data_IF_177701286222
#
_entry.id   IF_177701286222
#
_cell.length_a   1.000
_cell.length_b   1.000
_cell.length_c   1.000
_cell.angle_alpha   90.00
_cell.angle_beta   90.00
_cell.angle_gamma   90.00
#
_symmetry.space_group_name_H-M   'P 1'
#
loop_
_entity.id
_entity.type
_entity.pdbx_description
1 polymer ?
#
# COMPACT_ATOMS: atom_id res chain seq x y z
N UNK A 1 16.98 -28.93 11.03
CA UNK A 1 15.95 -27.80 11.61
C UNK A 1 16.10 -26.57 10.43
N UNK A 2 14.56 -26.16 10.12
CA UNK A 2 14.80 -25.03 9.45
C UNK A 2 15.63 -23.58 9.90
N UNK A 3 16.10 -23.46 9.39
CA UNK A 3 17.20 -22.03 9.60
C UNK A 3 16.67 -20.61 10.03
N UNK A 4 16.88 -20.02 11.19
CA UNK A 4 16.19 -19.21 11.79
C UNK A 4 16.23 -17.98 10.84
N UNK A 5 14.91 -17.28 10.71
CA UNK A 5 15.00 -15.83 9.59
C UNK A 5 15.56 -14.62 10.66
N UNK A 6 15.42 -15.19 12.41
CA UNK A 6 15.64 -13.73 12.40
C UNK A 6 17.22 -12.62 11.83
N UNK A 7 17.04 -11.78 11.72
CA UNK A 7 18.36 -10.75 11.38
C UNK A 7 18.36 -9.86 12.17
N UNK A 8 19.04 -8.45 12.30
CA UNK A 8 19.07 -7.10 12.34
C UNK A 8 17.93 -6.52 10.94
N UNK A 9 17.97 -5.36 11.04
CA UNK A 9 17.31 -4.09 10.74
C UNK A 9 18.62 -3.48 9.55
N UNK A 10 19.99 -3.60 9.84
CA UNK A 10 20.92 -3.04 8.76
C UNK A 10 21.06 -4.29 7.88
N UNK A 11 21.03 -5.51 8.32
CA UNK A 11 21.20 -6.74 7.15
C UNK A 11 20.20 -7.09 6.41
N UNK A 12 19.15 -6.90 6.92
CA UNK A 12 17.84 -6.85 6.41
C UNK A 12 17.52 -5.83 5.44
N UNK A 13 17.44 -4.80 5.50
CA UNK A 13 17.54 -3.19 5.14
C UNK A 13 18.68 -3.40 3.46
N UNK A 14 19.85 -4.13 3.91
CA UNK A 14 21.48 -3.99 3.13
C UNK A 14 21.14 -5.34 1.99
N UNK A 15 20.13 -6.57 2.44
CA UNK A 15 20.07 -7.17 1.26
C UNK A 15 18.20 -7.03 0.76
N UNK A 16 17.56 -6.45 0.98
CA UNK A 16 16.59 -6.37 0.24
C UNK A 16 15.90 -5.05 0.10
N UNK A 17 16.62 -4.13 -0.05
CA UNK A 17 15.81 -2.58 -0.29
C UNK A 17 17.67 -2.12 -0.87
N UNK A 18 16.42 -1.10 -2.08
CA UNK A 18 17.26 -0.45 -3.15
C UNK A 18 16.92 0.77 -3.52
N UNK A 19 17.52 1.63 -4.13
CA UNK A 19 16.71 3.12 -4.83
C UNK A 19 16.35 2.97 -5.69
N UNK A 20 14.76 3.16 -5.90
CA UNK A 20 13.65 3.61 -6.43
C UNK A 20 12.78 2.55 -6.81
N UNK A 21 12.92 1.15 -5.46
CA UNK A 21 11.98 -0.10 -5.49
C UNK A 21 10.76 0.68 -4.58
N UNK A 22 9.75 0.20 -5.06
CA UNK A 22 8.26 -0.24 -4.40
C UNK A 22 8.07 -0.69 -3.01
N UNK A 23 7.77 -0.09 -2.16
CA UNK A 23 7.31 -0.64 -0.96
C UNK A 23 6.06 -0.34 -0.68
N UNK A 24 5.72 -1.36 0.46
CA UNK A 24 4.41 -1.88 0.93
C UNK A 24 4.48 -1.09 2.32
N UNK A 25 3.95 0.07 2.80
CA UNK A 25 4.32 0.14 4.12
C UNK A 25 2.47 0.35 4.90
N UNK A 26 2.13 -0.96 5.40
CA UNK A 26 1.12 -1.09 6.26
C UNK A 26 0.74 0.11 7.16
N UNK A 27 0.00 0.36 7.86
CA UNK A 27 -0.50 0.83 8.91
C UNK A 27 -1.82 1.72 9.48
N UNK A 28 -2.09 2.55 10.10
CA UNK A 28 -3.37 3.26 10.16
C UNK A 28 -2.99 4.96 11.17
N UNK A 29 -2.74 5.84 10.45
CA UNK A 29 -1.89 6.69 10.47
C UNK A 29 -0.51 6.42 11.45
N UNK A 30 -0.50 5.87 12.68
CA UNK A 30 0.90 5.60 13.11
C UNK A 30 0.56 4.29 13.82
N UNK A 31 -0.58 3.80 13.87
CA UNK A 31 -0.79 2.48 13.92
C UNK A 31 -0.29 1.05 13.46
N UNK A 32 0.04 0.45 13.78
CA UNK A 32 1.27 -0.50 12.97
C UNK A 32 1.66 -0.10 12.20
N UNK A 33 2.62 0.50 12.30
CA UNK A 33 3.56 1.26 10.95
C UNK A 33 4.94 0.50 11.75
N UNK A 34 5.91 0.17 11.21
CA UNK A 34 7.24 -0.77 11.64
C UNK A 34 8.36 0.39 11.66
N UNK A 35 8.29 1.64 12.76
CA UNK A 35 9.28 2.44 12.88
C UNK A 35 10.76 2.17 12.92
N UNK A 36 11.10 1.10 13.22
CA UNK A 36 12.73 0.79 12.98
C UNK A 36 12.92 0.25 11.97
N UNK A 37 12.55 -0.04 10.95
CA UNK A 37 12.51 -0.82 9.26
C UNK A 37 12.88 0.76 8.46
N UNK A 38 11.83 1.76 8.81
CA UNK A 38 11.88 3.19 8.33
C UNK A 38 13.20 4.03 8.63
N UNK A 39 13.28 3.87 10.02
CA UNK A 39 14.61 4.53 10.26
C UNK A 39 15.64 4.11 9.86
N UNK A 40 15.82 2.70 10.05
CA UNK A 40 16.66 1.70 8.76
C UNK A 40 17.34 2.48 7.39
N UNK A 41 16.07 2.66 6.69
CA UNK A 41 16.31 2.67 5.24
C UNK A 41 16.49 3.91 4.94
N UNK A 42 15.97 5.07 5.99
CA UNK A 42 16.51 6.70 5.68
C UNK A 42 17.94 6.54 6.15
N UNK A 43 18.73 6.03 7.35
CA UNK A 43 19.97 5.49 7.66
C UNK A 43 20.78 4.96 6.47
N UNK A 44 20.44 4.41 5.33
CA UNK A 44 21.09 3.45 4.49
C UNK A 44 21.04 4.06 3.56
N UNK A 45 20.56 5.50 3.56
CA UNK A 45 20.50 6.56 2.21
C UNK A 45 19.54 5.92 1.14
N UNK A 46 18.89 5.01 1.48
CA UNK A 46 17.69 4.45 0.14
C UNK A 46 16.67 5.58 -0.04
N UNK A 47 16.81 6.10 -1.48
CA UNK A 47 15.85 6.80 -1.95
C UNK A 47 15.44 6.57 -3.10
N UNK A 48 14.29 7.78 -3.54
CA UNK A 48 13.36 7.35 -4.81
C UNK A 48 12.52 6.70 -4.91
N UNK A 49 11.70 6.70 -3.28
CA UNK A 49 10.88 5.05 -3.19
C UNK A 49 9.93 5.40 -3.85
N UNK A 50 9.08 4.64 -3.82
CA UNK A 50 7.68 4.06 -4.64
C UNK A 50 6.99 3.90 -3.74
N UNK A 51 6.26 4.61 -2.76
CA UNK A 51 5.73 4.18 -1.46
C UNK A 51 4.12 3.59 -1.79
N UNK A 52 3.80 2.72 -1.06
CA UNK A 52 1.80 2.27 -1.06
C UNK A 52 1.96 1.98 0.03
N UNK A 53 0.56 3.01 0.14
CA UNK A 53 0.42 3.29 2.03
C UNK A 53 -1.26 3.53 2.02
N UNK A 54 -1.59 3.17 3.42
CA UNK A 54 -2.95 3.75 3.61
C UNK A 54 -3.54 5.56 3.45
N UNK A 55 -2.26 6.08 4.28
CA UNK A 55 -1.61 7.70 4.35
C UNK A 55 -0.20 7.28 4.85
N UNK A 56 0.47 8.95 4.99
CA UNK A 56 1.93 9.39 5.18
C UNK A 56 1.83 9.42 6.35
N UNK A 57 1.01 9.13 6.84
CA UNK A 57 1.14 8.93 8.75
C UNK A 57 0.92 10.60 9.59
N UNK A 58 1.61 11.18 10.30
CA UNK A 58 1.95 12.65 10.72
C UNK A 58 2.96 12.89 10.68
N UNK A 59 3.43 13.97 10.37
CA UNK A 59 5.21 14.74 10.43
C UNK A 59 5.78 14.17 11.44
N UNK A 60 7.03 13.64 11.43
CA UNK A 60 8.25 13.09 12.24
C UNK A 60 7.78 12.08 12.75
N UNK A 61 6.47 11.04 12.02
CA UNK A 61 6.21 9.59 12.68
C UNK A 61 6.31 8.93 11.18
N UNK A 62 6.37 7.89 11.94
CA UNK A 62 5.76 6.39 10.83
C UNK A 62 6.45 7.02 9.34
N UNK A 63 5.86 6.98 8.63
CA UNK A 63 5.79 7.50 7.04
C UNK A 63 6.36 8.72 6.62
N UNK A 64 5.65 9.51 7.70
CA UNK A 64 6.58 10.92 7.77
C UNK A 64 8.16 11.12 8.00
N UNK A 65 8.38 10.04 8.72
CA UNK A 65 9.85 10.51 8.56
C UNK A 65 10.46 10.28 7.26
N UNK A 66 9.52 9.36 6.33
CA UNK A 66 10.76 9.01 5.34
C UNK A 66 10.23 10.30 4.01
N UNK A 67 8.75 11.15 4.35
CA UNK A 67 9.07 12.50 3.77
C UNK A 67 9.51 13.58 4.14
N UNK A 68 9.99 13.53 5.61
CA UNK A 68 11.18 14.58 5.78
C UNK A 68 12.57 14.53 5.70
N UNK A 69 12.50 13.04 5.38
CA UNK A 69 13.91 12.88 4.97
C UNK A 69 14.01 12.80 2.82
N UNK A 70 13.54 13.27 2.30
CA UNK A 70 13.30 13.46 1.09
C UNK A 70 13.34 12.66 0.31
N UNK A 71 13.26 11.01 0.89
CA UNK A 71 13.63 10.06 0.12
C UNK A 71 12.18 9.25 -0.89
N UNK A 72 10.96 9.63 -0.57
CA UNK A 72 9.86 9.35 -1.40
C UNK A 72 9.57 10.23 -2.98
N UNK A 73 9.81 9.30 -4.31
CA UNK A 73 9.48 9.88 -5.10
C UNK A 73 7.68 9.93 -5.76
N UNK A 74 7.47 8.82 -5.59
CA UNK A 74 5.87 8.34 -5.52
C UNK A 74 5.42 7.75 -4.31
N UNK A 75 3.92 8.13 -4.38
CA UNK A 75 3.04 7.87 -3.21
C UNK A 75 1.74 7.50 -4.26
N UNK A 76 1.20 6.02 -3.61
CA UNK A 76 0.49 5.64 -3.90
C UNK A 76 -0.53 5.42 -2.56
N UNK A 77 -2.01 6.08 -2.00
CA UNK A 77 -2.29 6.33 -0.61
C UNK A 77 -3.74 6.27 -0.90
N UNK A 78 -4.61 6.53 0.34
CA UNK A 78 -5.43 6.86 0.12
C UNK A 78 -6.23 8.64 0.73
N UNK A 79 -5.03 8.97 1.89
CA UNK A 79 -5.00 10.05 2.41
C UNK A 79 -3.63 10.32 2.40
N UNK A 80 -3.57 11.99 2.28
CA UNK A 80 -2.49 12.70 2.50
C UNK A 80 -3.08 13.60 3.44
N UNK A 81 -4.02 14.39 4.43
CA UNK A 81 -3.99 15.44 5.04
C UNK A 81 -4.03 15.37 6.14
N UNK A 82 -3.56 14.11 7.05
CA UNK A 82 -2.52 14.31 8.20
C UNK A 82 -1.37 14.70 8.39
N UNK A 83 -0.93 14.72 7.27
CA UNK A 83 0.33 15.25 7.20
C UNK A 83 1.08 16.88 6.19
N UNK A 84 0.53 17.55 6.60
CA UNK A 84 0.66 19.12 6.03
C UNK A 84 2.20 18.97 4.80
N UNK A 85 3.17 18.21 5.08
CA UNK A 85 4.44 18.05 4.87
C UNK A 85 4.27 17.38 3.32
N UNK A 86 3.33 16.70 3.12
CA UNK A 86 3.03 15.93 2.04
C UNK A 86 2.07 16.68 1.65
N UNK A 87 1.50 17.26 1.80
CA UNK A 87 0.70 18.04 1.22
C UNK A 87 1.20 19.29 0.19
N UNK A 88 2.48 19.95 0.96
CA UNK A 88 2.97 20.88 0.24
C UNK A 88 4.09 19.95 -0.75
N UNK A 89 4.91 18.82 -0.30
CA UNK A 89 5.47 18.31 -1.31
C UNK A 89 4.75 18.00 -2.52
N UNK A 90 3.34 17.58 -2.16
CA UNK A 90 2.84 17.28 -3.46
C UNK A 90 2.37 18.54 -4.40
N UNK A 91 2.33 19.73 -3.55
CA UNK A 91 1.61 20.74 -4.32
C UNK A 91 3.04 21.44 -5.55
N UNK A 92 4.06 21.11 -4.49
CA UNK A 92 5.52 21.67 -5.24
C UNK A 92 5.56 21.03 -6.55
N UNK A 93 5.09 19.84 -6.63
CA UNK A 93 5.39 18.63 -7.68
C UNK A 93 6.74 17.72 -7.19
N UNK A 94 6.70 17.96 -5.87
CA UNK A 94 8.43 16.82 -5.41
C UNK A 94 8.22 15.33 -5.30
N UNK A 95 6.86 14.93 -4.85
CA UNK A 95 6.28 13.76 -5.03
C UNK A 95 5.11 13.73 -5.94
N UNK A 96 5.28 12.56 -6.56
CA UNK A 96 4.24 11.99 -7.36
C UNK A 96 2.75 11.21 -6.70
N UNK A 97 1.89 12.08 -6.81
CA UNK A 97 0.36 11.25 -5.89
C UNK A 97 -0.11 10.68 -6.54
N UNK A 98 -0.47 9.46 -6.59
CA UNK A 98 -1.84 8.36 -6.75
C UNK A 98 -2.53 8.18 -5.57
N UNK A 99 -3.85 8.87 -5.77
CA UNK A 99 -4.94 8.29 -4.71
C UNK A 99 -5.83 7.50 -5.45
N UNK A 100 -6.01 6.31 -4.41
CA UNK A 100 -7.20 5.03 -4.70
C UNK A 100 -7.65 4.91 -3.20
N UNK A 101 -8.99 4.83 -3.27
CA UNK A 101 -10.00 4.75 -2.74
C UNK A 101 -9.67 3.97 -1.44
N UNK A 102 -9.56 3.87 -0.10
CA UNK A 102 -9.27 3.05 0.87
C UNK A 102 -9.19 1.54 0.77
N UNK A 103 -10.41 1.17 0.74
CA UNK A 103 -11.06 -0.03 0.63
C UNK A 103 -10.62 -0.67 -1.17
N UNK A 104 -10.75 -0.07 -2.31
CA UNK A 104 -10.21 -0.14 -3.24
C UNK A 104 -8.47 -0.52 -3.11
N UNK A 105 -7.75 0.09 -2.41
CA UNK A 105 -6.19 0.44 -2.10
C UNK A 105 -6.05 -1.11 -1.98
N UNK A 106 -6.69 -1.75 -0.42
CA UNK A 106 -6.67 -2.79 0.44
C UNK A 106 -6.65 -4.53 -0.71
N UNK A 107 -7.95 -3.99 -1.47
CA UNK A 107 -8.46 -5.40 -2.42
C UNK A 107 -7.52 -5.21 -3.70
N UNK A 108 -6.46 -4.29 -4.14
CA UNK A 108 -5.82 -4.21 -5.03
C UNK A 108 -4.17 -4.85 -4.99
N UNK A 109 -4.54 -4.63 -3.22
CA UNK A 109 -2.72 -5.41 -2.80
C UNK A 109 -3.17 -6.70 -2.16
N UNK A 110 -4.34 -7.45 -1.62
CA UNK A 110 -4.61 -8.43 -1.42
C UNK A 110 -5.32 -9.21 -3.03
N UNK A 111 -5.29 -8.49 -4.03
CA UNK A 111 -5.34 -8.98 -5.40
C UNK A 111 -3.78 -9.30 -5.62
N UNK A 112 -3.10 -8.08 -5.70
CA UNK A 112 -1.46 -8.96 -5.92
C UNK A 112 -1.39 -10.34 -5.62
N UNK A 113 -1.09 -9.97 -3.96
CA UNK A 113 -0.70 -11.10 -2.67
C UNK A 113 -1.12 -12.66 -3.68
N UNK A 114 -2.55 -12.50 -3.87
CA UNK A 114 -3.54 -14.00 -4.05
C UNK A 114 -3.48 -14.08 -6.15
N UNK A 115 -2.02 -13.33 -6.76
CA UNK A 115 -2.39 -13.82 -8.03
C UNK A 115 -3.84 -13.33 -8.70
N UNK A 116 -4.59 -12.36 -8.66
CA UNK A 116 -5.81 -12.09 -9.30
C UNK A 116 -5.28 -10.88 -9.99
N UNK A 117 -5.77 -11.14 -11.16
CA UNK A 117 -5.21 -10.56 -12.45
C UNK A 117 -6.12 -8.86 -12.23
N UNK A 118 -7.09 -8.62 -11.28
CA UNK A 118 -8.10 -7.52 -11.24
C UNK A 118 -9.21 -7.30 -10.25
N UNK A 119 -9.38 -6.39 -9.91
CA UNK A 119 -11.11 -6.41 -9.14
C UNK A 119 -12.21 -6.05 -9.73
N UNK A 120 -13.42 -5.59 -9.81
CA UNK A 120 -14.43 -4.64 -10.12
C UNK A 120 -15.15 -4.52 -8.53
N UNK A 121 -15.24 -3.37 -8.85
CA UNK A 121 -15.29 -2.51 -7.11
C UNK A 121 -16.35 -1.23 -7.95
N UNK A 122 -17.57 -1.17 -6.95
CA UNK A 122 -18.06 -0.01 -7.59
C UNK A 122 -17.90 1.68 -6.77
N UNK A 123 -16.59 1.57 -6.03
CA UNK A 123 -15.99 2.33 -5.58
C UNK A 123 -15.32 3.20 -6.17
N UNK A 124 -15.84 4.80 -6.39
CA UNK A 124 -15.36 5.23 -7.34
C UNK A 124 -15.80 6.03 -8.29
N UNK A 125 -16.90 5.01 -8.57
CA UNK A 125 -17.73 5.18 -9.93
C UNK A 125 -18.30 6.82 -9.75
N UNK A 126 -18.44 7.16 -11.16
CA UNK A 126 -18.92 8.45 -11.15
C UNK A 126 -18.28 9.80 -10.26
N UNK A 127 -16.52 9.59 -10.12
CA UNK A 127 -15.52 10.57 -9.44
C UNK A 127 -14.69 10.46 -10.75
N UNK A 128 -13.66 11.12 -10.02
CA UNK A 128 -11.99 11.46 -11.11
C UNK A 128 -11.29 10.25 -10.56
N UNK A 129 -11.97 9.24 -9.35
CA UNK A 129 -10.80 8.25 -9.11
C UNK A 129 -11.26 6.98 -10.30
N UNK A 130 -12.30 7.21 -11.62
CA UNK A 130 -12.86 6.29 -12.04
C UNK A 130 -12.01 6.48 -13.82
N UNK A 131 -11.42 8.06 -13.87
CA UNK A 131 -10.60 8.25 -15.32
C UNK A 131 -9.73 7.44 -15.65
N UNK A 132 -9.45 6.90 -16.49
CA UNK A 132 -8.75 6.41 -17.15
C UNK A 132 -8.50 5.30 -17.14
N UNK A 133 -9.91 4.61 -16.27
CA UNK A 133 -10.31 3.53 -15.85
C UNK A 133 -11.28 2.59 -16.79
N UNK A 134 -11.30 1.35 -17.02
CA UNK A 134 -11.98 0.63 -17.40
C UNK A 134 -13.50 0.60 -16.61
N UNK A 135 -14.41 0.85 -17.04
CA UNK A 135 -15.67 0.57 -16.40
C UNK A 135 -16.56 -0.65 -16.96
N UNK A 136 -17.15 -1.48 -16.60
CA UNK A 136 -18.21 -2.61 -16.62
C UNK A 136 -19.39 -2.63 -16.20
N UNK A 137 -20.59 -3.03 -16.67
CA UNK A 137 -22.00 -3.06 -16.45
C UNK A 137 -22.22 -4.64 -16.59
N UNK A 138 -22.94 -5.33 -15.31
CA UNK A 138 -23.46 -6.80 -15.67
C UNK A 138 -24.76 -6.65 -16.29
N UNK A 139 -24.81 -7.33 -17.44
CA UNK A 139 -26.09 -7.39 -17.97
C UNK A 139 -26.46 -8.74 -17.45
N UNK A 140 -27.88 -8.75 -16.87
CA UNK A 140 -28.75 -9.87 -16.31
C UNK A 140 -29.39 -10.18 -17.47
N UNK A 141 -29.44 -10.10 -18.64
CA UNK A 141 -30.01 -11.05 -19.72
C UNK A 141 -29.16 -12.17 -20.02
N UNK A 142 -27.76 -11.32 -20.53
CA UNK A 142 -26.83 -12.06 -21.21
C UNK A 142 -25.77 -12.93 -20.23
N UNK A 143 -26.22 -12.46 -18.95
CA UNK A 143 -25.40 -13.01 -18.17
C UNK A 143 -23.75 -12.72 -17.95
N UNK A 144 -23.33 -11.77 -18.52
CA UNK A 144 -22.31 -11.13 -18.66
C UNK A 144 -21.74 -10.02 -18.23
N UNK A 145 -20.21 -9.37 -18.10
CA UNK A 145 -20.09 -8.29 -18.06
C UNK A 145 -20.25 -7.60 -19.32
N UNK A 146 -20.52 -6.46 -19.84
CA UNK A 146 -20.31 -5.54 -21.16
C UNK A 146 -19.19 -4.17 -20.60
N UNK A 147 -17.93 -4.13 -20.77
CA UNK A 147 -17.21 -2.81 -21.09
C UNK A 147 -18.03 -1.19 -21.66
N UNK A 148 -18.26 -0.22 -20.67
CA UNK A 148 -18.30 0.88 -21.52
C UNK A 148 -17.30 1.59 -22.14
N UNK A 149 -17.81 1.98 -23.00
CA UNK A 149 -17.22 3.26 -23.64
C UNK A 149 -18.09 4.80 -23.48
N UNK A 150 -17.07 6.20 -23.37
CA UNK A 150 -17.57 7.12 -23.46
C UNK A 150 -17.89 7.51 -22.32
N UNK A 151 -18.97 8.64 -22.22
CA UNK A 151 -19.14 8.87 -21.24
C UNK A 151 -20.52 8.59 -20.09
N UNK A 152 -20.16 8.12 -18.83
CA UNK A 152 -20.71 7.13 -17.83
C UNK A 152 -21.24 8.13 -17.25
N UNK A 153 -22.78 8.03 -17.09
CA UNK A 153 -23.72 9.11 -16.20
C UNK A 153 -24.33 7.77 -15.14
N UNK A 154 -24.54 8.56 -14.11
CA UNK A 154 -24.92 7.84 -13.06
C UNK A 154 -26.49 7.16 -13.05
N UNK A 155 -26.38 5.95 -13.31
CA UNK A 155 -27.80 5.00 -13.27
C UNK A 155 -27.92 4.06 -11.97
N UNK A 156 -29.15 4.48 -11.13
CA UNK A 156 -29.23 3.51 -10.05
C UNK A 156 -30.04 2.31 -10.11
N UNK A 157 -30.24 2.14 -11.72
CA UNK A 157 -30.80 1.40 -12.07
C UNK A 157 -30.19 -0.28 -12.67
N UNK A 158 -28.50 0.40 -13.15
CA UNK A 158 -27.62 -0.50 -13.72
C UNK A 158 -26.32 -1.01 -12.58
N UNK A 159 -26.11 -1.83 -12.63
CA UNK A 159 -25.06 -2.49 -11.89
C UNK A 159 -23.93 -2.55 -12.74
N UNK A 160 -22.81 -1.48 -12.15
CA UNK A 160 -21.48 -1.30 -12.41
C UNK A 160 -20.56 -1.24 -11.78
N UNK A 161 -19.44 -0.94 -12.48
CA UNK A 161 -18.16 -0.89 -11.61
C UNK A 161 -16.81 -1.00 -12.14
N UNK A 162 -15.98 -0.48 -11.55
CA UNK A 162 -14.78 -0.19 -12.18
C UNK A 162 -13.99 -1.38 -12.16
N UNK A 163 -13.34 -1.19 -13.08
CA UNK A 163 -12.08 -2.87 -12.86
C UNK A 163 -10.64 -1.64 -12.51
N UNK A 164 -10.64 -2.33 -11.50
CA UNK A 164 -8.96 -1.95 -10.22
C UNK A 164 -7.79 -3.01 -10.81
N UNK A 165 -6.46 -2.99 -11.28
CA UNK A 165 -5.34 -3.98 -11.35
C UNK A 165 -5.35 -3.66 -9.92
N UNK A 166 -4.29 -5.21 -9.87
CA UNK A 166 -3.51 -5.58 -8.44
C UNK A 166 -2.43 -4.72 -8.38
N UNK A 167 -2.07 -4.79 -7.41
CA UNK A 167 -0.84 -3.87 -6.68
C UNK A 167 -0.04 -5.16 -5.76
N UNK A 168 1.33 -5.15 -6.45
CA UNK A 168 2.89 -5.98 -6.38
C UNK A 168 3.57 -4.90 -5.64
N UNK A 169 4.68 -5.16 -5.00
CA UNK A 169 5.66 -4.53 -4.62
C UNK A 169 6.98 -5.63 -4.35
N UNK A 170 7.97 -4.66 -4.45
CA UNK A 170 9.18 -5.10 -4.29
C UNK A 170 9.44 -5.54 -2.94
N UNK A 171 9.13 -4.75 -1.63
CA UNK A 171 9.36 -5.42 -0.70
C UNK A 171 8.11 -4.93 0.44
N UNK A 172 7.93 -5.68 1.33
CA UNK A 172 6.55 -5.45 2.48
C UNK A 172 7.77 -4.71 3.89
N UNK A 173 7.18 -3.81 4.69
CA UNK A 173 7.62 -3.62 6.29
C UNK A 173 6.27 -4.22 6.91
N UNK A 174 6.03 -4.79 7.56
CA UNK A 174 5.44 -5.46 8.65
C UNK A 174 5.88 -4.95 9.92
N UNK A 175 4.70 -4.64 10.84
CA UNK A 175 4.97 -4.92 12.05
C UNK A 175 3.88 -5.66 12.81
N UNK A 176 4.42 -6.32 13.67
CA UNK A 176 4.15 -7.44 14.18
C UNK A 176 4.04 -7.46 15.47
N UNK A 177 3.26 -7.89 16.74
CA UNK A 177 3.25 -8.08 18.02
C UNK A 177 4.47 -8.70 18.53
N UNK A 178 4.09 -10.45 18.32
CA UNK A 178 5.11 -11.46 18.47
C UNK A 178 5.63 -12.24 16.70
N UNK A 179 6.55 -12.29 16.98
CA UNK A 179 7.20 -13.47 15.67
C UNK A 179 7.83 -14.63 16.32
N UNK A 180 8.02 -15.64 15.78
CA UNK A 180 8.80 -16.40 15.91
C UNK A 180 9.44 -16.67 14.98
N UNK A 181 11.16 -17.90 15.34
CA UNK A 181 12.19 -17.93 14.27
C UNK A 181 12.22 -17.85 12.92
N UNK A 182 10.69 -18.69 12.61
CA UNK A 182 10.51 -18.72 11.15
C UNK A 182 9.78 -17.87 10.35
N UNK A 183 9.35 -16.72 11.29
CA UNK A 183 8.62 -15.29 10.54
C UNK A 183 6.86 -15.77 10.14
N UNK A 184 6.18 -16.80 11.41
CA UNK A 184 5.02 -16.69 11.78
C UNK A 184 4.70 -15.72 12.86
N UNK A 185 3.69 -14.55 12.77
CA UNK A 185 3.42 -13.48 13.28
C UNK A 185 2.15 -13.57 13.61
N UNK A 186 1.94 -12.86 15.24
CA UNK A 186 0.77 -12.20 15.70
C UNK A 186 0.52 -10.86 16.04
N UNK A 187 -0.97 -10.30 15.48
CA UNK A 187 -0.65 -8.82 15.69
C UNK A 187 -1.87 -8.77 17.22
N UNK A 188 -1.27 -7.38 17.47
CA UNK A 188 -1.75 -7.12 18.78
C UNK A 188 -3.39 -6.00 18.37
N UNK A 189 -3.97 -5.85 18.70
CA UNK A 189 -5.64 -5.25 18.42
C UNK A 189 -5.60 -4.52 17.12
N UNK A 190 -5.63 -3.49 17.11
CA UNK A 190 -5.75 -2.57 15.84
C UNK A 190 -4.48 -2.54 14.59
N UNK A 191 -3.33 -2.74 15.16
CA UNK A 191 -2.14 -2.86 14.85
C UNK A 191 -2.00 -3.75 13.66
N UNK A 192 -2.87 -4.76 13.66
CA UNK A 192 -3.22 -5.41 12.46
C UNK A 192 -3.89 -4.93 10.90
N UNK A 193 -4.95 -4.13 11.10
CA UNK A 193 -4.83 -3.11 9.94
C UNK A 193 -4.96 -4.10 8.83
N UNK A 194 -3.71 -3.54 8.04
CA UNK A 194 -3.37 -3.26 6.15
C UNK A 194 -2.50 -4.49 6.58
N UNK A 195 -1.44 -4.30 7.77
CA UNK A 195 -0.29 -5.70 7.74
C UNK A 195 -0.50 -6.98 7.36
N UNK A 196 -1.74 -7.50 7.60
CA UNK A 196 -1.89 -8.70 6.84
C UNK A 196 -1.74 -9.07 5.28
N UNK A 197 -3.16 -8.14 4.92
CA UNK A 197 -3.08 -8.11 3.45
C UNK A 197 -1.86 -7.70 2.89
N UNK A 198 -1.29 -6.46 3.03
CA UNK A 198 0.02 -6.40 2.54
C UNK A 198 1.62 -7.37 2.49
N UNK A 199 1.06 -8.28 3.44
CA UNK A 199 2.45 -8.85 3.78
C UNK A 199 2.33 -10.15 2.79
N UNK A 200 1.03 -10.33 1.83
CA UNK A 200 1.14 -11.05 1.02
C UNK A 200 1.83 -10.60 -0.44
N UNK A 201 1.28 -9.50 -1.00
CA UNK A 201 1.52 -8.58 -1.48
C UNK A 201 3.22 -8.07 -2.39
N UNK A 202 4.07 -8.51 -1.82
CA UNK A 202 5.52 -8.34 -2.42
C UNK A 202 6.37 -8.94 -2.14
N UNK A 203 7.67 -8.82 -2.85
CA UNK A 203 8.91 -10.11 -3.57
C UNK A 203 9.52 -10.60 -1.89
N UNK A 204 9.72 -9.65 -1.29
CA UNK A 204 10.66 -9.86 0.28
C UNK A 204 9.35 -8.96 1.35
N UNK A 205 9.24 -9.42 2.16
CA UNK A 205 8.75 -9.28 3.17
C UNK A 205 9.53 -9.47 4.87
N UNK A 206 9.54 -8.08 4.84
CA UNK A 206 10.61 -7.89 6.33
C UNK A 206 9.96 -7.61 7.32
N UNK A 207 9.67 -7.64 8.52
CA UNK A 207 8.48 -8.15 9.81
C UNK A 207 9.76 -7.21 10.46
N UNK A 208 9.17 -6.57 11.45
CA UNK A 208 9.17 -5.68 12.95
C UNK A 208 8.43 -6.43 13.89
N UNK A 209 9.09 -6.60 15.09
CA UNK A 209 8.40 -7.47 16.10
C UNK A 209 8.97 -6.78 17.34
N UNK A 210 7.86 -6.92 18.06
CA UNK A 210 8.07 -6.41 19.48
C UNK A 210 8.88 -7.65 20.51
N UNK A 211 8.12 -8.78 20.02
CA UNK A 211 8.73 -9.90 20.76
C UNK A 211 9.27 -10.95 19.51
N UNK A 212 10.34 -11.74 20.06
CA UNK A 212 10.81 -13.15 19.21
C UNK A 212 10.80 -14.26 20.38
#
# INVERSE_FOLDING_TARGET
MAKSKVTTVEEAIKTYCFDGMSVLLPGFVNVGVSECLIEGLIAAGIKDLSVISNNTSVPHRGIGKLVDADVIKRITCSHIGNNAVTVQKVVDGEIDLTFVPQGSLCEKVRAGGAGIGGILTPTGLYTPMMDGKQVVEWDEEAGKFKFLEGEITPDASKKRFVLELPIHADVCFVHAWKADKMGNVVYRRTSRNFNEAFATAADHVIVEAEEI
#
